data_IF_280225379375
#
_entry.id   IF_280225379375
#
_cell.length_a   1.000
_cell.length_b   1.000
_cell.length_c   1.000
_cell.angle_alpha   90.00
_cell.angle_beta   90.00
_cell.angle_gamma   90.00
#
_symmetry.space_group_name_H-M   'P 1'
#
loop_
_entity.id
_entity.type
_entity.pdbx_description
1 polymer ?
#
# COMPACT_ATOMS: atom_id res chain seq x y z
N UNK A 1 -19.91 4.52 1.48
CA UNK A 1 -19.14 3.74 2.30
C UNK A 1 -20.13 2.76 2.93
N UNK A 2 -19.86 1.37 3.25
CA UNK A 2 -20.65 0.22 3.75
C UNK A 2 -20.06 0.19 5.45
N UNK A 3 -21.50 0.10 5.89
CA UNK A 3 -21.67 -0.26 7.37
C UNK A 3 -20.15 -1.25 7.98
N UNK A 4 -19.79 -1.92 6.78
CA UNK A 4 -18.94 -2.91 7.57
C UNK A 4 -17.09 -2.18 7.58
N UNK A 5 -17.31 -0.73 7.40
CA UNK A 5 -16.27 0.04 7.05
C UNK A 5 -15.91 1.47 8.11
N UNK A 6 -15.07 1.32 9.62
CA UNK A 6 -14.84 2.31 10.32
C UNK A 6 -13.94 3.84 9.79
N UNK A 7 -14.75 5.01 9.86
CA UNK A 7 -14.11 6.13 9.53
C UNK A 7 -13.17 6.70 10.48
N UNK A 8 -12.20 7.10 10.74
CA UNK A 8 -11.52 7.52 11.82
C UNK A 8 -11.19 8.87 10.81
N UNK A 9 -10.64 9.61 12.70
CA UNK A 9 -10.00 10.84 12.35
C UNK A 9 -9.17 10.81 13.45
N UNK A 10 -7.50 11.12 12.62
CA UNK A 10 -6.49 10.83 13.26
C UNK A 10 -5.98 11.78 13.42
N UNK A 11 -4.51 11.53 14.02
CA UNK A 11 -3.22 13.08 14.64
C UNK A 11 -2.54 12.58 13.60
N UNK A 12 -0.84 13.20 13.46
CA UNK A 12 -0.01 12.42 13.10
C UNK A 12 0.40 12.60 11.48
N UNK A 13 -0.69 12.79 10.52
CA UNK A 13 -0.74 12.31 9.41
C UNK A 13 -0.36 11.13 8.71
N UNK A 14 -0.45 11.43 7.57
CA UNK A 14 -0.04 10.03 6.38
C UNK A 14 1.50 9.21 7.06
N UNK A 15 2.19 9.72 7.46
CA UNK A 15 3.45 9.41 7.89
C UNK A 15 3.51 8.14 9.16
N UNK A 16 2.80 9.41 10.46
CA UNK A 16 2.46 8.43 10.87
C UNK A 16 1.35 6.95 11.34
N UNK A 17 0.94 7.37 10.06
CA UNK A 17 0.29 6.09 9.67
C UNK A 17 1.08 4.91 9.26
N UNK A 18 2.00 5.13 8.21
CA UNK A 18 3.27 4.17 8.07
C UNK A 18 3.70 3.57 9.00
N UNK A 19 3.46 3.93 10.08
CA UNK A 19 3.76 2.76 10.99
C UNK A 19 2.47 2.47 11.94
N UNK A 20 1.73 2.97 11.97
CA UNK A 20 0.30 2.44 12.44
C UNK A 20 -0.02 1.35 12.14
N UNK A 21 0.00 1.53 10.60
CA UNK A 21 -0.85 0.35 9.93
C UNK A 21 0.09 -1.49 9.63
N UNK A 22 1.20 -1.12 9.93
CA UNK A 22 2.13 -2.92 10.37
C UNK A 22 1.80 -3.08 11.27
N UNK A 23 1.93 -2.06 12.17
CA UNK A 23 1.79 -2.68 14.17
C UNK A 23 0.17 -3.07 14.12
N UNK A 24 -0.75 -2.63 13.75
CA UNK A 24 -1.90 -3.48 12.96
C UNK A 24 -2.24 -4.61 12.40
N UNK A 25 -1.89 -4.44 11.25
CA UNK A 25 -1.88 -5.66 9.92
C UNK A 25 -0.85 -6.64 10.20
N UNK A 26 0.24 -6.45 10.66
CA UNK A 26 1.51 -7.43 10.43
C UNK A 26 1.56 -8.80 10.96
N UNK A 27 0.20 -8.29 12.14
CA UNK A 27 0.31 -10.02 12.79
C UNK A 27 -1.38 -11.08 11.99
N UNK A 28 -1.63 -10.10 10.78
CA UNK A 28 -2.74 -11.12 10.53
C UNK A 28 -2.88 -12.48 10.06
N UNK A 29 -1.22 -13.00 9.75
CA UNK A 29 -0.68 -13.83 8.89
C UNK A 29 0.54 -14.07 9.54
N UNK A 30 0.75 -15.77 9.41
CA UNK A 30 1.68 -16.12 10.39
C UNK A 30 2.98 -15.72 9.32
N UNK A 31 2.70 -15.23 8.21
CA UNK A 31 4.35 -15.14 7.57
C UNK A 31 4.82 -13.42 8.10
N UNK A 32 3.89 -13.10 9.01
CA UNK A 32 4.71 -11.31 9.25
C UNK A 32 4.96 -10.84 7.83
N UNK A 33 4.49 -11.04 6.54
CA UNK A 33 5.20 -10.90 5.63
C UNK A 33 4.16 -9.62 5.19
N UNK A 34 4.37 -7.97 4.83
CA UNK A 34 3.77 -7.45 4.10
C UNK A 34 3.91 -6.83 3.13
N UNK A 35 3.29 -7.02 1.81
CA UNK A 35 3.81 -6.93 -0.07
C UNK A 35 3.77 -4.76 -0.13
N UNK A 36 5.02 -4.83 -0.34
CA UNK A 36 4.83 -2.89 -0.61
C UNK A 36 5.16 -3.20 -2.12
N UNK A 37 3.98 -2.48 -2.95
CA UNK A 37 4.23 -1.81 -4.42
C UNK A 37 5.05 -0.20 -4.35
N UNK A 38 6.37 -0.50 -4.54
CA UNK A 38 6.74 0.92 -4.32
C UNK A 38 7.06 1.42 -5.67
N UNK A 39 6.58 2.81 -5.70
CA UNK A 39 6.40 3.30 -7.77
C UNK A 39 7.17 4.87 -7.01
N UNK A 40 7.21 5.26 -5.87
CA UNK A 40 7.51 6.44 -5.30
C UNK A 40 8.60 6.79 -4.39
N UNK A 41 8.28 8.05 -4.09
CA UNK A 41 8.81 8.64 -2.44
C UNK A 41 8.37 8.40 -1.44
N UNK A 42 6.85 8.53 -1.62
CA UNK A 42 6.05 8.04 -0.39
C UNK A 42 6.12 6.48 -0.14
N UNK A 43 5.93 5.85 -1.10
CA UNK A 43 5.65 4.12 -0.55
C UNK A 43 6.72 3.38 -0.61
N UNK A 44 8.05 4.06 -0.82
CA UNK A 44 9.60 3.98 -0.64
C UNK A 44 9.40 4.42 1.05
N UNK A 45 9.13 5.63 1.40
CA UNK A 45 9.42 6.21 3.18
C UNK A 45 8.04 5.24 3.70
N UNK A 46 6.65 4.55 3.30
CA UNK A 46 6.10 3.94 4.38
C UNK A 46 6.46 2.29 4.31
N UNK A 47 6.95 1.82 2.75
CA UNK A 47 8.16 0.69 2.93
C UNK A 47 8.80 0.79 4.00
N UNK A 48 10.21 1.68 3.89
CA UNK A 48 11.15 1.67 4.98
C UNK A 48 10.68 1.69 6.67
N UNK A 49 9.69 2.89 6.78
CA UNK A 49 9.11 2.89 7.81
C UNK A 49 8.10 1.15 8.45
N UNK A 50 8.12 0.40 7.86
CA UNK A 50 7.21 -0.95 7.88
C UNK A 50 7.90 -1.72 8.52
N UNK A 51 9.57 -1.69 7.23
CA UNK A 51 10.49 -2.67 7.89
C UNK A 51 10.69 -2.58 9.61
N UNK A 52 10.80 -1.30 10.45
CA UNK A 52 10.91 -1.56 11.85
C UNK A 52 9.65 -2.64 12.43
N UNK A 53 8.85 -3.37 12.38
CA UNK A 53 7.31 -3.88 12.48
C UNK A 53 7.68 -5.28 12.32
N UNK A 54 8.03 -5.47 11.20
CA UNK A 54 8.56 -6.58 10.56
C UNK A 54 9.11 -7.37 8.63
N UNK A 55 8.64 -8.38 8.37
CA UNK A 55 9.15 -8.52 6.85
C UNK A 55 8.24 -7.75 6.01
N UNK A 56 9.36 -6.86 5.15
CA UNK A 56 8.48 -6.11 3.77
C UNK A 56 9.20 -6.98 2.70
N UNK A 57 8.22 -7.12 2.08
CA UNK A 57 8.46 -7.65 0.48
C UNK A 57 8.03 -6.48 -0.37
N UNK A 58 8.89 -6.29 -1.14
CA UNK A 58 8.97 -5.45 -2.57
C UNK A 58 8.47 -6.35 -3.26
N UNK A 59 7.51 -6.14 -4.31
CA UNK A 59 6.73 -6.59 -5.45
C UNK A 59 7.51 -6.32 -6.34
N UNK A 60 7.55 -5.35 -6.39
CA UNK A 60 8.88 -4.93 -7.87
C UNK A 60 9.88 -5.04 -7.40
N UNK A 61 11.15 -5.06 -8.55
CA UNK A 61 12.56 -4.65 -7.53
C UNK A 61 12.93 -2.87 -7.55
N UNK A 62 13.66 -2.70 -6.05
CA UNK A 62 14.11 -1.24 -6.33
C UNK A 62 14.74 -0.59 -7.29
N UNK A 63 14.68 0.32 -8.12
CA UNK A 63 14.88 1.18 -8.43
C UNK A 63 15.15 2.39 -8.57
N UNK A 64 16.49 2.56 -9.37
CA UNK A 64 17.06 3.79 -9.03
C UNK A 64 16.77 5.15 -9.03
N UNK A 65 15.56 5.24 -10.38
CA UNK A 65 14.45 6.00 -10.63
C UNK A 65 13.01 5.63 -10.95
N UNK A 66 11.57 6.65 -10.24
CA UNK A 66 10.83 6.25 -10.08
C UNK A 66 10.45 6.77 -11.66
N UNK A 67 9.67 5.91 -13.17
CA UNK A 67 9.50 6.79 -13.99
C UNK A 67 8.09 6.03 -14.89
N UNK A 68 7.37 5.47 -13.98
CA UNK A 68 6.50 4.14 -14.54
C UNK A 68 6.03 3.68 -13.40
N UNK A 69 4.91 3.13 -13.58
CA UNK A 69 4.43 1.44 -12.70
C UNK A 69 4.59 0.33 -13.40
N UNK A 70 5.19 -0.62 -12.49
CA UNK A 70 5.57 -1.97 -13.84
C UNK A 70 3.70 -2.66 -13.70
N UNK A 71 4.38 -3.50 -15.12
CA UNK A 71 3.10 -3.91 -15.09
C UNK A 71 2.64 -5.17 -14.12
N UNK A 72 1.29 -5.19 -13.70
CA UNK A 72 0.97 -6.60 -12.55
C UNK A 72 1.53 -7.31 -12.84
N UNK A 73 1.48 -8.40 -13.87
CA UNK A 73 2.07 -9.59 -14.22
C UNK A 73 3.50 -9.63 -13.64
N UNK A 74 4.21 -8.69 -13.61
CA UNK A 74 5.56 -8.76 -12.95
C UNK A 74 6.12 -8.84 -11.60
N UNK A 75 4.61 -8.21 -11.21
CA UNK A 75 4.56 -8.45 -9.14
C UNK A 75 5.06 -9.56 -8.58
N UNK A 76 6.12 -10.06 -7.55
CA UNK A 76 6.31 -10.56 -7.32
C UNK A 76 5.63 -10.87 -5.86
N UNK A 77 4.24 -11.33 -5.69
CA UNK A 77 3.56 -11.31 -4.10
C UNK A 77 4.12 -12.34 -3.67
N UNK A 78 4.14 -12.12 -1.94
CA UNK A 78 3.80 -13.27 -1.18
C UNK A 78 2.24 -13.90 -1.32
N UNK A 79 2.57 -15.50 -1.15
CA UNK A 79 1.40 -16.29 -0.88
C UNK A 79 0.20 -16.04 0.18
N UNK A 80 1.02 -15.31 1.53
CA UNK A 80 0.51 -15.67 2.89
C UNK A 80 1.14 -14.20 2.93
N UNK A 81 0.29 -13.50 2.23
CA UNK A 81 1.19 -11.65 2.72
C UNK A 81 -0.26 -11.18 4.02
N UNK A 82 0.14 -10.44 4.69
CA UNK A 82 -0.97 -10.25 5.65
C UNK A 82 -1.39 -8.58 5.01
N UNK A 83 -0.56 -8.22 4.57
CA UNK A 83 -1.51 -7.30 3.58
C UNK A 83 -0.71 -6.69 2.29
N UNK A 84 -1.32 -6.44 1.53
CA UNK A 84 -0.67 -5.65 0.13
C UNK A 84 -0.61 -3.91 -0.09
N UNK A 85 0.59 -3.41 0.44
CA UNK A 85 0.24 -1.70 0.37
C UNK A 85 0.82 -0.86 -0.91
N UNK A 86 -0.09 -0.04 -1.32
CA UNK A 86 0.69 0.86 -2.30
C UNK A 86 -0.08 2.42 -1.73
N UNK A 87 0.68 3.35 -2.97
CA UNK A 87 0.75 4.63 -2.44
C UNK A 87 -0.34 5.04 -3.87
N UNK A 88 -1.30 5.48 -4.26
CA UNK A 88 -2.32 6.15 -5.33
C UNK A 88 -1.74 7.03 -6.26
N UNK A 89 -1.62 7.97 -5.74
CA UNK A 89 -1.28 9.14 -6.39
C UNK A 89 0.76 9.68 -5.57
N UNK A 90 1.77 9.63 -6.52
CA UNK A 90 3.52 9.58 -5.78
C UNK A 90 3.75 11.15 -6.24
N UNK A 91 2.95 11.99 -5.48
CA UNK A 91 3.24 13.67 -5.72
C UNK A 91 4.71 14.22 -6.22
N UNK A 92 5.95 13.45 -5.74
CA UNK A 92 7.09 14.16 -6.37
C UNK A 92 7.03 13.27 -7.49
N UNK A 93 6.50 12.31 -8.07
CA UNK A 93 7.01 11.91 -9.11
C UNK A 93 5.90 12.24 -10.30
N UNK A 94 4.71 12.44 -9.95
CA UNK A 94 3.30 12.87 -10.87
C UNK A 94 2.66 11.32 -11.48
N UNK A 95 3.17 9.92 -10.77
CA UNK A 95 2.00 9.06 -11.33
C UNK A 95 0.96 8.96 -10.41
N UNK A 96 0.28 8.20 -10.79
CA UNK A 96 -1.11 7.66 -10.12
C UNK A 96 -2.00 6.75 -10.92
N UNK A 97 -1.97 5.73 -9.60
CA UNK A 97 -2.21 4.42 -10.32
C UNK A 97 -4.06 4.73 -10.62
N UNK A 98 -4.67 4.06 -11.94
CA UNK A 98 -5.81 4.52 -12.31
C UNK A 98 -7.04 3.60 -11.57
N UNK A 99 -6.39 2.53 -11.50
CA UNK A 99 -7.42 1.33 -10.60
C UNK A 99 -6.64 0.74 -9.38
N UNK A 100 -7.55 -0.15 -8.41
CA UNK A 100 -7.32 -1.10 -7.87
C UNK A 100 -6.15 -1.75 -7.79
N UNK A 101 -4.87 -2.44 -7.63
CA UNK A 101 -4.62 -3.86 -8.62
C UNK A 101 -5.21 -5.07 -8.19
N UNK A 102 -5.38 -5.88 -9.89
CA UNK A 102 -6.38 -7.01 -9.47
C UNK A 102 -5.48 -7.94 -9.41
N UNK A 103 -4.12 -8.15 -9.54
CA UNK A 103 -3.55 -9.61 -9.41
C UNK A 103 -3.31 -9.68 -7.65
N UNK A 104 -4.05 -8.71 -6.72
CA UNK A 104 -3.87 -9.14 -5.20
C UNK A 104 -4.58 -10.22 -4.90
N UNK A 105 -4.83 -11.27 -4.39
CA UNK A 105 -5.16 -12.44 -3.57
C UNK A 105 -6.41 -11.48 -3.06
N UNK A 106 -8.17 -11.74 -3.26
CA UNK A 106 -8.77 -11.45 -2.66
C UNK A 106 -8.75 -11.46 -0.95
N UNK A 107 -8.02 -12.35 -0.58
CA UNK A 107 -7.97 -12.76 1.25
C UNK A 107 -6.89 -11.81 1.57
N UNK A 108 -6.46 -11.34 0.75
CA UNK A 108 -5.05 -10.53 1.00
C UNK A 108 -6.00 -9.21 1.12
N UNK A 109 -5.61 -8.29 2.16
CA UNK A 109 -5.96 -7.04 2.69
C UNK A 109 -5.64 -5.70 2.13
N UNK A 110 -5.86 -4.76 1.25
CA UNK A 110 -5.48 -3.78 0.34
C UNK A 110 -5.10 -2.57 1.64
N UNK A 111 -4.20 -2.02 1.80
CA UNK A 111 -3.87 -0.95 2.47
C UNK A 111 -3.03 0.18 1.04
N UNK A 112 -4.02 1.29 1.19
CA UNK A 112 -3.99 2.19 -0.28
C UNK A 112 -3.86 3.65 1.01
N UNK A 113 -2.57 4.47 0.23
CA UNK A 113 -2.04 5.96 0.69
C UNK A 113 -2.92 6.74 -0.37
N UNK A 114 -4.04 7.27 -0.09
CA UNK A 114 -4.54 8.00 -1.22
C UNK A 114 -4.48 9.44 -0.58
N UNK A 115 -3.33 9.85 -0.11
CA UNK A 115 -3.13 11.69 0.72
C UNK A 115 -3.61 13.15 -0.44
N UNK A 116 -3.12 12.37 -1.62
CA UNK A 116 -2.94 13.40 -2.84
C UNK A 116 -3.90 13.24 -4.00
N UNK A 117 -4.86 12.07 -3.90
CA UNK A 117 -5.98 12.02 -4.70
C UNK A 117 -7.44 11.35 -3.71
N UNK A 118 -7.32 11.57 -2.07
CA UNK A 118 -8.77 11.11 -1.73
C UNK A 118 -9.87 12.41 -1.76
N UNK A 119 -10.72 11.99 -2.81
CA UNK A 119 -12.21 12.41 -3.07
C UNK A 119 -11.79 13.40 -4.83
N UNK A 120 -10.45 12.39 -5.22
CA UNK A 120 -10.80 13.53 -6.42
C UNK A 120 -11.28 12.74 -7.53
N UNK A 121 -12.23 11.67 -6.71
CA UNK A 121 -12.44 10.35 -8.13
C UNK A 121 -13.42 9.52 -7.52
N UNK A 122 -14.28 8.74 -7.94
CA UNK A 122 -14.80 7.82 -7.08
C UNK A 122 -13.74 6.86 -6.96
N UNK A 123 -13.97 5.89 -6.19
CA UNK A 123 -13.38 4.96 -5.40
C UNK A 123 -14.68 4.05 -4.69
N UNK A 124 -14.42 2.73 -5.64
CA UNK A 124 -14.69 1.62 -5.12
C UNK A 124 -14.15 0.90 -3.65
N UNK A 125 -14.51 1.16 -2.39
CA UNK A 125 -13.72 0.79 -1.47
C UNK A 125 -14.51 -0.62 -0.80
N UNK A 126 -15.13 -1.14 -1.80
CA UNK A 126 -15.10 -3.20 -1.45
C UNK A 126 -14.57 -3.66 -1.98
N UNK A 127 -13.77 -3.09 -3.32
CA UNK A 127 -12.63 -3.71 -4.10
C UNK A 127 -11.45 -4.24 -3.13
#
# INVERSE_FOLDING_TARGET
IPDSYAVLFLQGGATAQFSAVPMHFLNLRSSQTADYLVTGYWSEKAAKEAEKFGKINLVVPKRSKYQDVPSEDTWKLTDDASYFYYCANETIHGFELDDIPTIVPKHVPIVCDMSSNFLTRSFDVTK
#
